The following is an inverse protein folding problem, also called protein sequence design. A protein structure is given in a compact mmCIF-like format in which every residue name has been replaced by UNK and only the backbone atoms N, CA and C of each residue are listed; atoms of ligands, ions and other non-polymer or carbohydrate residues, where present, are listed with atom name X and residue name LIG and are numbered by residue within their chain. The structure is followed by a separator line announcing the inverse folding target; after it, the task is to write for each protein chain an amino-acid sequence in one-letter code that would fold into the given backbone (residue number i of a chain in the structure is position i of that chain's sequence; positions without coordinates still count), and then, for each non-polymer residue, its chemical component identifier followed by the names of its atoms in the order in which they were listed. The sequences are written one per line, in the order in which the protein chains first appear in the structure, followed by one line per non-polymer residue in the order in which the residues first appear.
data_IF_169353073422
#
_entry.id   IF_169353073422
#
_cell.length_a   1.000
_cell.length_b   1.000
_cell.length_c   1.000
_cell.angle_alpha   90.00
_cell.angle_beta   90.00
_cell.angle_gamma   90.00
#
_symmetry.space_group_name_H-M   'P 1'
#
loop_
_entity.id
_entity.type
_entity.pdbx_description
1 polymer ?
#
# COMPACT_ATOMS: atom_id res chain seq x y z
N UNK A 1 2.67 25.24 27.69
CA UNK A 1 4.08 26.07 27.49
C UNK A 1 5.09 24.83 26.54
N UNK A 2 5.32 24.60 25.21
CA UNK A 2 5.59 23.61 24.91
C UNK A 2 6.23 23.75 23.15
N UNK A 3 5.54 25.24 22.50
CA UNK A 3 5.62 25.97 21.67
C UNK A 3 6.84 26.76 20.99
N UNK A 4 7.85 26.82 22.17
CA UNK A 4 8.86 27.95 21.63
C UNK A 4 9.92 26.97 21.29
N UNK A 5 10.11 25.82 21.69
CA UNK A 5 10.89 24.90 21.07
C UNK A 5 10.91 24.54 19.49
N UNK A 6 9.65 24.20 19.35
CA UNK A 6 9.25 24.23 17.82
C UNK A 6 9.19 25.61 16.94
N UNK A 7 8.93 26.59 17.71
CA UNK A 7 8.81 27.64 16.57
C UNK A 7 10.29 28.10 16.47
N UNK A 8 11.42 27.74 17.15
CA UNK A 8 12.67 27.92 16.95
C UNK A 8 13.22 27.18 16.01
N UNK A 9 13.15 26.25 15.70
CA UNK A 9 13.50 25.22 15.05
C UNK A 9 12.84 24.86 13.48
N UNK A 10 11.47 25.07 13.59
CA UNK A 10 10.97 25.77 12.54
C UNK A 10 11.33 27.02 11.74
N UNK A 11 11.64 28.21 12.73
CA UNK A 11 12.10 29.27 12.18
C UNK A 11 13.68 28.97 11.54
N UNK A 12 14.41 28.17 12.50
CA UNK A 12 15.92 27.28 12.35
C UNK A 12 16.08 27.31 10.72
N UNK A 13 14.88 26.04 10.26
CA UNK A 13 15.07 25.17 9.06
C UNK A 13 14.78 26.42 8.15
N UNK A 14 13.57 27.12 7.80
CA UNK A 14 13.14 28.23 6.76
C UNK A 14 14.14 29.12 6.88
N UNK A 15 15.04 29.11 7.47
CA UNK A 15 16.42 29.76 7.50
C UNK A 15 17.69 29.47 6.60
N UNK A 16 18.07 27.92 6.98
CA UNK A 16 18.61 27.05 5.97
C UNK A 16 18.31 26.93 4.75
N UNK A 17 17.35 26.67 4.29
CA UNK A 17 16.45 26.90 3.23
C UNK A 17 16.63 27.96 2.12
N UNK A 18 16.46 28.89 3.04
CA UNK A 18 16.53 30.70 2.48
C UNK A 18 18.00 30.64 1.77
N UNK A 19 18.96 29.99 2.40
CA UNK A 19 20.42 30.54 2.34
C UNK A 19 20.57 29.19 0.86
N UNK A 20 20.37 27.73 1.49
CA UNK A 20 20.04 27.01 0.25
C UNK A 20 19.75 27.12 -1.38
N UNK A 21 18.14 28.04 -1.11
CA UNK A 21 17.70 28.51 -2.24
C UNK A 21 17.67 29.71 -2.95
N UNK A 22 18.86 30.31 -2.24
CA UNK A 22 19.34 31.75 -2.63
C UNK A 22 18.38 33.11 -1.97
N UNK A 23 17.43 32.75 -1.74
CA UNK A 23 16.44 33.36 -1.55
C UNK A 23 16.96 34.76 -0.48
N UNK A 24 17.90 34.02 0.61
CA UNK A 24 18.27 34.79 2.00
C UNK A 24 19.69 34.78 1.05
N UNK A 25 20.04 35.70 0.44
CA UNK A 25 21.22 36.42 0.17
C UNK A 25 21.18 37.10 2.04
N UNK A 26 21.91 36.50 2.33
CA UNK A 26 22.76 37.63 3.15
C UNK A 26 23.64 38.22 2.74
N UNK A 27 23.54 39.59 2.71
CA UNK A 27 24.12 40.38 2.00
C UNK A 27 25.70 40.70 2.29
N UNK A 28 26.28 39.58 2.24
CA UNK A 28 27.50 39.70 2.07
C UNK A 28 27.67 41.17 0.71
N UNK A 29 27.08 42.63 1.02
CA UNK A 29 27.48 43.41 0.12
C UNK A 29 29.13 43.13 -0.59
N UNK A 30 29.30 43.36 -1.94
CA UNK A 30 30.38 43.25 -2.60
C UNK A 30 30.94 44.70 -2.42
N UNK A 31 30.93 45.41 -1.00
CA UNK A 31 31.29 46.52 -1.22
C UNK A 31 31.57 46.79 0.44
N UNK A 32 33.15 47.12 0.84
CA UNK A 32 33.19 47.59 2.25
C UNK A 32 33.47 46.52 3.88
N UNK A 33 34.22 45.99 3.41
CA UNK A 33 34.87 45.28 4.27
C UNK A 33 35.64 46.37 5.13
N UNK A 34 35.21 46.77 6.21
CA UNK A 34 35.71 46.86 7.11
C UNK A 34 37.03 45.97 7.67
N UNK A 35 37.98 46.00 7.58
CA UNK A 35 38.89 45.07 7.60
C UNK A 35 39.89 45.87 8.85
N UNK A 36 38.74 45.43 9.95
CA UNK A 36 39.94 45.66 11.51
C UNK A 36 40.17 44.64 12.34
N UNK A 37 40.29 43.57 11.57
CA UNK A 37 40.90 42.08 12.48
C UNK A 37 42.55 42.14 12.09
N UNK A 38 43.73 42.54 13.26
CA UNK A 38 44.63 43.13 13.45
C UNK A 38 45.79 41.55 12.89
N UNK A 39 45.34 40.90 12.76
CA UNK A 39 46.37 39.23 13.03
C UNK A 39 45.68 38.25 11.77
N UNK A 40 45.03 38.63 10.70
CA UNK A 40 45.67 37.69 9.86
C UNK A 40 46.73 37.72 8.49
N UNK A 41 47.65 36.75 8.61
CA UNK A 41 49.00 36.80 7.50
C UNK A 41 48.08 36.77 5.98
N UNK A 42 47.38 35.92 5.59
CA UNK A 42 46.90 35.92 4.65
C UNK A 42 46.35 37.28 4.14
N UNK A 43 45.52 38.61 5.06
CA UNK A 43 44.93 39.79 4.64
C UNK A 43 45.58 40.49 4.25
N UNK A 44 47.01 40.17 4.96
CA UNK A 44 47.86 41.77 5.24
C UNK A 44 48.32 41.56 3.13
N UNK A 45 48.20 40.61 2.27
CA UNK A 45 48.88 40.70 0.99
C UNK A 45 47.38 40.91 0.12
N UNK A 46 46.24 41.12 0.30
CA UNK A 46 44.79 41.68 0.27
C UNK A 46 44.96 42.92 0.08
N UNK A 47 45.09 43.18 1.64
CA UNK A 47 45.12 45.24 2.04
C UNK A 47 45.92 45.63 0.93
N UNK A 48 47.29 45.24 0.33
CA UNK A 48 48.67 45.78 0.13
C UNK A 48 47.79 45.68 -1.43
N UNK A 49 47.42 44.98 -1.81
CA UNK A 49 47.01 44.54 -3.46
C UNK A 49 45.72 46.22 -3.92
N UNK A 50 44.86 45.55 -2.66
CA UNK A 50 43.87 47.22 -2.71
C UNK A 50 44.18 48.33 -2.76
N UNK A 51 45.44 49.02 -2.01
CA UNK A 51 45.66 49.78 -1.33
C UNK A 51 47.08 50.32 -3.17
N UNK A 52 47.59 49.05 -3.48
CA UNK A 52 48.41 49.36 -5.29
C UNK A 52 47.08 49.76 -5.90
N UNK A 53 45.96 49.13 -6.05
CA UNK A 53 44.74 50.01 -6.73
C UNK A 53 44.00 51.12 -6.68
N UNK A 54 44.42 51.29 -5.21
CA UNK A 54 43.67 52.82 -5.32
C UNK A 54 45.06 53.81 -5.18
N UNK A 55 46.55 53.37 -5.61
CA UNK A 55 47.05 54.12 -5.90
C UNK A 55 47.17 54.21 -7.08
N UNK A 56 47.13 53.15 -7.64
CA UNK A 56 47.27 53.32 -9.21
C UNK A 56 46.03 53.77 -10.02
N UNK A 57 44.96 53.97 -9.26
CA UNK A 57 43.76 54.96 -9.66
C UNK A 57 44.00 55.94 -9.22
N UNK A 58 45.06 56.21 -8.72
CA UNK A 58 44.78 57.92 -8.08
C UNK A 58 46.28 58.64 -9.23
N UNK A 59 47.19 57.39 -9.49
CA UNK A 59 48.16 58.04 -10.86
C UNK A 59 48.00 58.18 -11.96
N UNK A 60 46.50 57.63 -12.46
CA UNK A 60 45.92 57.68 -13.60
C UNK A 60 45.24 58.48 -14.07
N UNK A 61 44.78 59.26 -12.83
CA UNK A 61 43.84 60.26 -12.71
C UNK A 61 44.63 62.06 -12.63
N UNK A 62 45.87 61.57 -12.36
CA UNK A 62 47.07 62.72 -12.35
C UNK A 62 47.51 63.39 -14.08
N UNK A 63 48.04 64.92 -14.01
CA UNK A 63 48.55 65.27 -14.73
C UNK A 63 50.36 64.78 -15.06
N UNK A 64 50.41 64.68 -16.46
CA UNK A 64 52.07 64.14 -16.53
C UNK A 64 52.99 64.74 -15.97
N UNK A 65 52.65 66.53 -15.66
CA UNK A 65 53.73 67.05 -14.96
C UNK A 65 53.63 66.78 -13.48
N UNK A 66 52.56 66.57 -12.50
CA UNK A 66 52.42 66.70 -11.10
C UNK A 66 53.24 64.92 -11.19
N UNK A 67 52.43 63.96 -12.12
CA UNK A 67 52.78 62.42 -11.89
C UNK A 67 54.24 62.32 -12.12
N UNK A 68 55.40 63.22 -13.13
CA UNK A 68 56.96 63.37 -13.29
C UNK A 68 57.97 64.15 -11.98
N UNK A 69 57.03 65.23 -11.19
CA UNK A 69 57.38 65.67 -10.13
C UNK A 69 57.29 64.47 -8.63
N UNK A 70 56.68 63.50 -8.97
CA UNK A 70 56.23 63.05 -7.88
C UNK A 70 57.39 61.66 -8.60
N UNK A 71 58.08 61.02 -9.35
CA UNK A 71 58.72 60.54 -9.82
C UNK A 71 60.07 61.25 -9.02
N UNK A 72 60.61 62.26 -9.60
CA UNK A 72 61.63 63.15 -8.84
C UNK A 72 61.80 62.98 -7.72
N UNK A 73 60.91 62.66 -6.69
CA UNK A 73 60.50 62.54 -5.42
C UNK A 73 61.31 61.55 -4.98
N UNK A 74 61.13 60.24 -5.50
CA UNK A 74 61.35 58.74 -5.30
C UNK A 74 62.72 58.59 -5.77
N UNK A 75 63.95 58.62 -4.68
CA UNK A 75 65.32 58.33 -5.20
C UNK A 75 65.52 57.07 -5.74
N UNK A 76 66.07 57.41 -7.33
CA UNK A 76 66.54 56.55 -8.13
C UNK A 76 66.95 55.53 -7.49
N UNK A 77 68.08 54.61 -6.86
CA UNK A 77 68.04 53.66 -5.95
C UNK A 77 67.07 53.24 -5.65
N UNK A 78 65.64 53.47 -5.47
CA UNK A 78 64.35 52.91 -4.85
C UNK A 78 63.62 52.12 -6.23
N UNK A 79 63.71 53.05 -7.26
CA UNK A 79 63.01 53.46 -8.62
C UNK A 79 63.61 51.71 -9.04
N UNK A 80 64.99 52.02 -8.74
CA UNK A 80 65.64 50.68 -9.52
C UNK A 80 65.63 49.32 -8.60
N UNK A 81 65.58 49.19 -7.40
CA UNK A 81 65.23 48.32 -6.95
C UNK A 81 63.98 47.75 -7.00
N UNK A 82 62.83 48.42 -6.92
CA UNK A 82 61.53 47.92 -7.39
C UNK A 82 61.91 47.55 -8.47
N UNK A 83 61.90 48.22 -9.72
CA UNK A 83 62.21 47.83 -10.95
C UNK A 83 63.24 46.34 -11.30
N UNK A 84 63.94 46.19 -10.41
CA UNK A 84 65.15 44.84 -10.24
C UNK A 84 64.06 43.50 -9.55
N UNK A 85 63.06 44.28 -8.56
CA UNK A 85 62.54 43.27 -7.71
C UNK A 85 61.23 42.72 -8.86
N UNK A 86 60.58 43.35 -9.10
CA UNK A 86 59.44 43.29 -10.53
C UNK A 86 59.89 42.46 -11.53
N UNK A 87 60.92 42.70 -12.03
CA UNK A 87 61.42 42.16 -12.96
C UNK A 87 62.29 40.90 -12.75
N UNK A 88 62.87 41.17 -11.42
CA UNK A 88 63.83 39.66 -11.00
C UNK A 88 62.61 38.33 -10.58
N UNK A 89 61.67 38.95 -10.18
CA UNK A 89 60.66 37.79 -10.07
C UNK A 89 59.92 36.92 -10.96
N UNK A 90 60.27 37.71 -12.53
CA UNK A 90 59.86 37.44 -13.72
C UNK A 90 60.54 36.56 -14.78
N UNK A 91 62.17 36.53 -14.06
CA UNK A 91 62.77 36.11 -15.42
C UNK A 91 63.85 35.15 -14.54
N UNK A 92 63.87 35.08 -12.79
CA UNK A 92 64.66 33.81 -12.11
C UNK A 92 63.65 32.81 -11.61
N UNK A 93 62.89 31.85 -12.63
CA UNK A 93 61.98 30.70 -12.41
C UNK A 93 63.12 29.70 -11.38
N UNK A 94 63.02 30.16 -10.11
CA UNK A 94 63.64 29.18 -9.14
C UNK A 94 63.14 29.64 -7.89
N UNK A 95 62.51 29.94 -7.68
CA UNK A 95 62.18 29.54 -5.71
C UNK A 95 62.64 28.00 -5.71
N UNK A 96 62.83 27.24 -5.19
CA UNK A 96 63.73 26.12 -4.71
C UNK A 96 62.96 25.67 -4.83
N UNK A 97 62.99 24.63 -6.03
CA UNK A 97 62.13 23.27 -7.00
C UNK A 97 62.77 21.89 -5.77
N UNK A 98 61.88 21.57 -4.92
CA UNK A 98 62.34 21.01 -3.67
C UNK A 98 60.18 20.83 -3.23
N UNK A 99 59.89 22.28 -3.07
CA UNK A 99 58.40 22.07 -2.57
C UNK A 99 57.58 22.16 -3.73
N UNK A 100 57.30 22.96 -4.95
CA UNK A 100 56.70 22.71 -5.73
C UNK A 100 56.39 21.66 -6.43
N UNK A 101 57.62 20.58 -6.89
CA UNK A 101 57.17 19.41 -7.90
C UNK A 101 56.06 18.65 -6.69
N UNK A 102 56.69 18.90 -4.98
CA UNK A 102 55.77 17.81 -4.31
C UNK A 102 54.43 18.13 -4.01
N UNK A 103 54.26 19.44 -3.86
CA UNK A 103 52.69 19.96 -4.22
C UNK A 103 52.11 19.70 -5.36
N UNK A 104 52.63 19.75 -6.84
CA UNK A 104 52.02 19.11 -8.23
C UNK A 104 51.70 17.92 -8.20
N UNK A 105 53.01 16.68 -7.92
CA UNK A 105 52.59 15.71 -7.53
C UNK A 105 51.07 15.44 -6.37
N UNK A 106 51.07 15.90 -5.55
CA UNK A 106 50.43 16.05 -4.64
C UNK A 106 48.55 16.16 -5.00
N UNK A 107 48.76 17.40 -5.74
CA UNK A 107 47.93 17.48 -6.33
C UNK A 107 47.03 17.19 -7.43
N UNK A 108 48.25 16.38 -8.52
CA UNK A 108 47.83 15.29 -9.97
C UNK A 108 47.25 14.01 -8.63
N UNK A 109 47.71 13.60 -7.32
CA UNK A 109 47.00 12.21 -6.91
C UNK A 109 45.59 13.05 -6.19
N UNK A 110 45.41 14.08 -5.78
CA UNK A 110 44.14 14.33 -5.11
C UNK A 110 42.94 14.41 -6.20
N UNK A 111 43.84 15.16 -7.74
CA UNK A 111 42.69 15.06 -8.89
C UNK A 111 42.48 13.44 -9.41
N UNK A 112 43.42 12.78 -9.09
CA UNK A 112 42.96 11.12 -9.28
C UNK A 112 41.83 10.64 -8.51
N UNK A 113 42.79 11.06 -6.99
CA UNK A 113 41.33 10.29 -6.05
C UNK A 113 40.20 10.67 -6.27
N UNK A 114 39.85 12.35 -6.55
CA UNK A 114 38.96 12.69 -6.68
C UNK A 114 37.84 12.56 -7.42
N UNK A 115 37.83 11.90 -9.10
CA UNK A 115 37.72 11.47 -10.59
C UNK A 115 37.51 9.95 -9.69
N UNK A 116 38.19 9.02 -9.40
CA UNK A 116 37.67 8.20 -9.00
C UNK A 116 36.53 7.81 -7.81
N UNK A 117 36.64 8.94 -6.45
CA UNK A 117 35.83 9.42 -5.81
C UNK A 117 34.43 9.20 -6.45
N UNK A 118 34.48 10.21 -7.73
CA UNK A 118 33.32 11.04 -8.19
C UNK A 118 32.47 9.39 -9.31
N UNK A 119 33.35 8.97 -9.63
CA UNK A 119 32.51 7.16 -10.44
C UNK A 119 32.31 6.23 -9.18
N UNK A 120 32.38 6.41 -7.85
CA UNK A 120 32.27 5.55 -6.63
C UNK A 120 30.81 6.20 -6.38
N UNK A 121 30.51 7.26 -6.49
CA UNK A 121 29.52 8.00 -6.34
C UNK A 121 28.27 7.71 -7.43
N UNK A 122 28.55 7.85 -8.23
CA UNK A 122 27.85 7.83 -9.59
C UNK A 122 27.53 6.33 -9.26
N UNK A 123 28.33 5.45 -8.83
CA UNK A 123 27.91 3.88 -9.44
C UNK A 123 26.89 3.48 -8.10
N UNK A 124 27.15 3.92 -6.55
CA UNK A 124 26.15 4.00 -5.84
C UNK A 124 25.37 5.02 -5.79
N UNK A 125 24.88 5.95 -6.82
CA UNK A 125 23.88 6.73 -6.62
C UNK A 125 23.03 5.74 -7.65
N UNK A 126 23.28 5.52 -8.74
CA UNK A 126 22.84 4.11 -9.98
C UNK A 126 22.12 3.34 -9.11
N UNK A 127 22.84 2.57 -7.89
CA UNK A 127 22.31 1.44 -7.32
C UNK A 127 21.20 1.87 -6.23
N UNK A 128 21.55 2.62 -5.94
CA UNK A 128 20.36 3.58 -4.96
C UNK A 128 19.18 3.55 -5.56
N UNK A 129 19.24 4.23 -6.74
CA UNK A 129 17.89 4.34 -7.81
C UNK A 129 17.32 3.09 -8.23
N UNK A 130 18.10 2.43 -8.47
CA UNK A 130 18.09 0.98 -9.09
C UNK A 130 17.30 0.18 -7.80
N UNK A 131 17.84 -0.11 -6.63
CA UNK A 131 17.37 -0.25 -5.45
C UNK A 131 15.92 0.65 -4.99
N UNK A 132 15.66 1.67 -5.11
CA UNK A 132 14.01 2.54 -5.01
C UNK A 132 13.45 2.33 -5.92
N UNK A 133 13.76 1.65 -7.76
CA UNK A 133 12.79 1.11 -8.29
C UNK A 133 12.32 -0.04 -7.79
N UNK A 134 13.20 -1.09 -7.39
CA UNK A 134 12.83 -2.29 -7.08
C UNK A 134 12.18 -2.35 -5.63
N UNK A 135 11.96 -1.41 -4.85
CA UNK A 135 11.12 -1.35 -3.70
C UNK A 135 9.72 -0.98 -4.12
N UNK A 136 9.69 0.17 -4.92
CA UNK A 136 8.66 0.63 -5.90
C UNK A 136 7.64 -1.04 -6.44
N UNK A 137 8.35 -1.32 -7.37
CA UNK A 137 7.82 -2.74 -7.89
C UNK A 137 7.36 -4.00 -7.14
N UNK A 138 8.10 -4.12 -5.82
CA UNK A 138 7.49 -4.84 -4.64
C UNK A 138 6.28 -3.90 -4.00
N UNK A 139 5.97 -2.85 -3.80
CA UNK A 139 5.02 -2.86 -3.30
C UNK A 139 3.88 -2.48 -4.14
N UNK A 140 3.73 -2.22 -5.42
CA UNK A 140 2.87 -2.44 -6.82
C UNK A 140 2.29 -4.29 -6.43
N UNK A 141 3.16 -4.97 -6.25
CA UNK A 141 3.20 -6.36 -6.40
C UNK A 141 2.66 -6.59 -5.32
N UNK A 142 2.73 -6.10 -3.96
CA UNK A 142 1.88 -6.47 -2.62
C UNK A 142 0.68 -6.10 -2.41
N UNK A 143 0.44 -4.74 -3.20
CA UNK A 143 -1.26 -3.80 -3.54
C UNK A 143 -1.96 -5.23 -4.29
N UNK A 144 -1.41 -5.56 -5.63
CA UNK A 144 -2.17 -6.39 -6.58
C UNK A 144 -2.59 -7.87 -5.80
N UNK A 145 -1.34 -8.16 -5.05
CA UNK A 145 -1.89 -9.76 -4.56
C UNK A 145 -2.49 -9.21 -3.22
N UNK A 146 -2.91 -7.83 -2.65
CA UNK A 146 -3.58 -7.80 -1.29
C UNK A 146 -5.41 -8.05 -2.38
N UNK A 147 -5.86 -7.01 -3.34
CA UNK A 147 -6.47 -6.58 -4.18
C UNK A 147 -7.01 -8.59 -4.73
N UNK A 148 -6.45 -8.95 -4.66
CA UNK A 148 -6.85 -10.02 -5.26
C UNK A 148 -7.00 -11.42 -4.42
N UNK A 149 -6.17 -10.89 -2.82
CA UNK A 149 -6.78 -11.66 -1.83
C UNK A 149 -8.22 -11.32 -1.19
N UNK A 150 -8.36 -9.69 -1.46
CA UNK A 150 -9.39 -9.72 -0.73
C UNK A 150 -10.83 -10.01 -2.07
N UNK A 151 -10.85 -9.75 -3.48
CA UNK A 151 -11.45 -10.19 -4.24
C UNK A 151 -12.05 -11.59 -4.07
N UNK A 152 -10.95 -12.63 -3.70
CA UNK A 152 -11.25 -14.19 -3.61
C UNK A 152 -11.81 -14.27 -1.95
N UNK A 153 -11.87 -13.67 -1.04
CA UNK A 153 -12.40 -13.46 0.11
C UNK A 153 -14.01 -13.14 0.05
N UNK A 154 -14.36 -12.01 -0.93
CA UNK A 154 -15.33 -11.01 -1.03
C UNK A 154 -16.23 -12.65 -1.93
N UNK A 155 -15.50 -13.43 -2.73
CA UNK A 155 -16.16 -14.22 -3.72
C UNK A 155 -16.87 -15.47 -2.96
N UNK A 156 -15.96 -15.72 -2.00
CA UNK A 156 -15.83 -16.86 -0.57
C UNK A 156 -16.93 -16.41 0.43
N UNK A 157 -17.04 -15.59 0.49
CA UNK A 157 -18.09 -15.01 1.79
C UNK A 157 -19.61 -14.73 0.80
N UNK A 158 -19.62 -14.57 -0.72
CA UNK A 158 -20.83 -14.82 -1.35
C UNK A 158 -21.42 -16.16 -1.40
N UNK A 159 -20.45 -17.20 -1.66
CA UNK A 159 -20.41 -18.63 -1.94
C UNK A 159 -21.17 -18.89 -0.70
N UNK A 160 -20.63 -18.98 0.68
CA UNK A 160 -20.92 -19.04 1.94
C UNK A 160 -22.56 -18.42 2.25
N UNK A 161 -22.82 -17.65 2.18
CA UNK A 161 -23.87 -17.03 1.81
C UNK A 161 -25.15 -17.75 0.72
N UNK A 162 -24.78 -17.85 -0.23
CA UNK A 162 -25.75 -18.63 -1.02
C UNK A 162 -25.75 -20.42 -0.64
N UNK A 163 -24.69 -20.82 0.02
CA UNK A 163 -24.60 -22.32 0.55
C UNK A 163 -25.72 -22.37 1.45
N UNK A 164 -25.51 -21.57 2.20
CA UNK A 164 -26.78 -21.42 3.51
C UNK A 164 -27.63 -20.95 3.10
N UNK A 165 -28.47 -20.48 2.11
CA UNK A 165 -29.90 -20.32 2.14
C UNK A 165 -30.21 -21.04 1.38
N UNK A 166 -29.30 -22.09 0.22
CA UNK A 166 -29.75 -23.42 -0.56
C UNK A 166 -29.80 -24.42 0.40
N UNK A 167 -29.12 -24.63 1.68
CA UNK A 167 -29.01 -25.65 2.57
C UNK A 167 -30.80 -25.10 3.37
N UNK A 168 -30.82 -24.14 3.57
CA UNK A 168 -32.74 -23.68 4.62
C UNK A 168 -33.51 -24.24 3.26
N UNK A 169 -33.14 -23.72 1.95
CA UNK A 169 -34.32 -24.35 1.06
C UNK A 169 -34.01 -25.24 1.45
N UNK A 170 -33.73 -26.56 1.70
CA UNK A 170 -33.87 -28.15 1.62
C UNK A 170 -34.23 -28.36 2.83
N UNK A 171 -33.73 -27.87 3.40
CA UNK A 171 -34.76 -28.06 4.83
C UNK A 171 -36.01 -28.14 5.00
N UNK A 172 -36.45 -27.40 4.43
CA UNK A 172 -37.23 -25.86 3.67
C UNK A 172 -38.79 -27.20 3.27
N UNK A 173 -37.88 -27.64 2.22
CA UNK A 173 -38.17 -29.23 1.19
C UNK A 173 -38.76 -30.08 1.57
N UNK A 174 -37.61 -30.64 2.49
CA UNK A 174 -38.15 -31.70 3.51
C UNK A 174 -38.74 -31.65 4.55
N UNK A 175 -39.16 -30.51 5.07
CA UNK A 175 -40.05 -30.55 5.71
C UNK A 175 -41.58 -30.54 4.95
N UNK A 176 -41.52 -29.92 3.83
CA UNK A 176 -42.91 -29.95 2.76
C UNK A 176 -43.16 -31.54 2.56
N UNK A 177 -42.00 -32.05 2.06
CA UNK A 177 -42.09 -33.24 1.57
C UNK A 177 -42.96 -34.56 2.77
N UNK A 178 -42.17 -34.14 4.11
CA UNK A 178 -42.72 -34.90 5.62
C UNK A 178 -44.08 -34.47 5.52
N UNK A 179 -44.70 -33.19 5.64
CA UNK A 179 -45.98 -32.86 5.83
C UNK A 179 -47.05 -33.54 4.81
N UNK A 180 -46.53 -33.40 3.51
CA UNK A 180 -47.21 -34.09 2.52
C UNK A 180 -47.51 -35.61 2.45
N UNK A 181 -46.28 -35.73 2.18
CA UNK A 181 -46.55 -37.55 3.42
C UNK A 181 -47.55 -38.15 4.26
N UNK A 182 -47.38 -36.98 5.38
CA UNK A 182 -48.38 -37.47 6.34
C UNK A 182 -49.80 -37.00 6.15
N UNK A 183 -50.51 -35.95 5.70
CA UNK A 183 -51.28 -35.63 4.91
C UNK A 183 -51.84 -36.98 3.98
N UNK A 184 -51.14 -37.55 2.57
CA UNK A 184 -50.96 -38.76 2.28
C UNK A 184 -51.49 -39.95 2.83
N UNK A 185 -51.01 -39.94 3.90
CA UNK A 185 -51.01 -41.11 4.55
C UNK A 185 -52.57 -41.47 5.59
N UNK A 186 -52.92 -39.78 5.68
CA UNK A 186 -54.38 -39.78 6.95
C UNK A 186 -55.29 -39.87 5.37
N UNK A 187 -55.38 -39.10 4.45
CA UNK A 187 -55.90 -39.23 3.14
C UNK A 187 -56.82 -41.37 3.33
N UNK A 188 -55.59 -41.90 2.68
CA UNK A 188 -55.68 -43.11 2.82
C UNK A 188 -56.29 -43.76 3.72
N UNK A 189 -55.95 -43.76 5.03
CA UNK A 189 -56.60 -44.37 6.49
C UNK A 189 -58.11 -43.78 5.85
N UNK A 190 -58.15 -42.21 6.01
CA UNK A 190 -59.73 -42.00 5.75
C UNK A 190 -60.29 -42.76 4.62
N UNK A 191 -60.11 -43.23 3.23
CA UNK A 191 -60.02 -43.99 2.32
C UNK A 191 -60.45 -45.58 2.72
N UNK A 192 -59.69 -45.50 3.53
CA UNK A 192 -59.92 -47.50 3.85
C UNK A 192 -60.83 -47.44 5.00
N UNK A 193 -60.95 -46.25 5.89
CA UNK A 193 -62.39 -46.17 6.98
C UNK A 193 -63.94 -46.26 6.21
N UNK A 194 -63.68 -45.21 4.77
CA UNK A 194 -64.63 -45.01 4.34
C UNK A 194 -65.13 -46.80 3.49
N UNK A 195 -64.01 -47.11 2.77
CA UNK A 195 -64.46 -48.45 2.52
C UNK A 195 -64.62 -49.58 2.81
N UNK A 196 -64.21 -49.82 4.38
CA UNK A 196 -64.74 -50.57 5.51
C UNK A 196 -66.43 -50.28 6.00
N UNK A 197 -66.73 -48.74 5.79
CA UNK A 197 -67.95 -48.02 6.00
C UNK A 197 -68.98 -48.81 5.25
N UNK A 198 -68.81 -48.96 3.45
CA UNK A 198 -69.04 -49.23 2.40
C UNK A 198 -69.74 -50.85 3.00
N UNK A 199 -68.31 -51.56 3.33
CA UNK A 199 -68.32 -52.76 3.35
C UNK A 199 -69.60 -53.24 4.52
N UNK A 200 -69.53 -52.57 5.96
CA UNK A 200 -69.90 -52.75 6.91
C UNK A 200 -71.88 -52.11 6.46
N UNK A 201 -72.07 -51.44 5.44
CA UNK A 201 -73.39 -51.51 5.42
C UNK A 201 -74.09 -52.97 4.88
N UNK A 202 -74.51 -53.66 5.82
CA UNK A 202 -75.00 -54.97 5.62
C UNK A 202 -76.00 -54.31 4.09
N UNK A 203 -75.50 -55.35 3.56
CA UNK A 203 -77.00 -54.87 2.26
C UNK A 203 -78.20 -55.58 2.45
N UNK A 204 -79.15 -54.71 3.09
CA UNK A 204 -80.32 -55.17 3.83
C UNK A 204 -81.21 -56.00 2.39
N UNK A 205 -80.77 -56.35 1.96
CA UNK A 205 -81.28 -57.66 0.93
C UNK A 205 -80.88 -59.03 1.35
N UNK A 206 -79.35 -58.96 1.91
CA UNK A 206 -79.13 -60.31 2.79
C UNK A 206 -79.25 -59.76 3.92
N UNK A 207 -79.88 -59.55 4.70
CA UNK A 207 -80.58 -59.25 6.36
C UNK A 207 -81.83 -59.69 6.29
N UNK A 208 -82.74 -59.59 5.01
CA UNK A 208 -84.25 -59.91 4.47
C UNK A 208 -83.73 -61.10 4.10
N UNK A 209 -82.99 -61.94 3.42
CA UNK A 209 -83.01 -63.07 2.50
C UNK A 209 -82.97 -64.28 4.10
N UNK A 210 -81.71 -64.16 4.65
CA UNK A 210 -81.70 -64.74 6.31
C UNK A 210 -82.86 -64.75 6.70
N UNK A 211 -83.25 -63.73 7.22
CA UNK A 211 -84.94 -63.87 8.15
C UNK A 211 -85.84 -64.50 7.19
N UNK A 212 -86.17 -64.37 5.97
CA UNK A 212 -86.73 -65.43 5.17
C UNK A 212 -86.55 -67.16 5.18
N UNK A 213 -85.35 -67.11 5.00
CA UNK A 213 -84.88 -68.72 4.73
C UNK A 213 -85.14 -69.25 5.81
N UNK A 214 -84.86 -68.33 7.19
CA UNK A 214 -84.98 -68.85 8.71
C UNK A 214 -86.26 -68.75 9.24
N UNK A 215 -87.26 -68.13 8.67
CA UNK A 215 -88.78 -68.49 8.72
C UNK A 215 -89.68 -69.54 7.88
N UNK A 216 -89.12 -69.69 6.61
CA UNK A 216 -89.51 -71.09 5.76
C UNK A 216 -88.87 -72.64 6.56
N UNK A 217 -87.29 -72.44 6.86
CA UNK A 217 -86.79 -73.37 8.02
C UNK A 217 -88.01 -73.79 9.04
N UNK A 218 -88.41 -72.67 9.51
CA UNK A 218 -89.14 -73.14 10.75
C UNK A 218 -90.72 -72.85 10.59
N UNK A 219 -91.09 -72.40 9.73
CA UNK A 219 -92.67 -73.25 8.63
C UNK A 219 -92.51 -74.48 8.68
N UNK A 220 -91.17 -75.17 7.49
CA UNK A 220 -91.27 -76.51 6.89
C UNK A 220 -91.07 -77.42 8.36
N UNK A 221 -90.15 -77.13 9.62
CA UNK A 221 -90.46 -78.03 10.75
C UNK A 221 -91.63 -77.83 11.59
N UNK A 222 -92.42 -77.26 11.62
CA UNK A 222 -93.96 -76.77 12.24
C UNK A 222 -94.51 -77.61 10.98
N UNK A 223 -94.94 -78.04 9.86
CA UNK A 223 -95.33 -78.24 9.16
C UNK A 223 -95.15 -80.29 9.39
N UNK A 224 -93.97 -80.10 9.63
CA UNK A 224 -93.09 -81.31 9.87
C UNK A 224 -93.89 -81.86 11.08
N UNK A 225 -93.83 -81.44 12.27
CA UNK A 225 -94.66 -81.73 13.41
C UNK A 225 -95.72 -81.79 13.52
N UNK A 226 -96.92 -80.78 12.71
CA UNK A 226 -98.61 -81.30 12.63
C UNK A 226 -98.73 -82.23 11.38
N UNK A 227 -98.39 -82.81 10.89
CA UNK A 227 -98.74 -84.02 9.58
C UNK A 227 -97.97 -85.07 10.13
N UNK A 228 -97.26 -85.28 11.48
CA UNK A 228 -96.78 -86.88 11.90
C UNK A 228 -95.82 -87.85 10.60
N UNK A 229 -95.47 -86.75 10.03
CA UNK A 229 -94.05 -87.34 8.93
C UNK A 229 -92.75 -87.48 10.06
N UNK A 230 -92.41 -89.38 9.23
CA UNK A 230 -91.53 -89.61 10.21
C UNK A 230 -89.82 -88.37 9.61
N UNK A 231 -89.26 -87.82 10.76
CA UNK A 231 -88.28 -87.42 10.27
C UNK A 231 -86.62 -88.18 10.06
N UNK A 232 -87.15 -88.84 8.54
CA UNK A 232 -86.33 -89.60 8.14
C UNK A 232 -85.62 -89.42 6.75
N UNK A 233 -85.56 -88.00 6.27
CA UNK A 233 -84.03 -87.70 5.49
C UNK A 233 -83.96 -86.37 5.59
N UNK A 234 -83.18 -85.68 6.29
CA UNK A 234 -81.97 -84.10 5.93
C UNK A 234 -80.71 -84.57 6.78
N UNK A 235 -80.53 -85.55 7.55
CA UNK A 235 -78.96 -85.71 8.32
C UNK A 235 -78.52 -86.68 7.56
N UNK A 236 -78.67 -86.62 5.93
CA UNK A 236 -77.11 -86.54 5.02
C UNK A 236 -76.68 -85.47 4.48
N UNK A 237 -75.57 -84.71 4.43
CA UNK A 237 -74.80 -84.41 4.00
C UNK A 237 -73.51 -83.33 4.62
N UNK A 238 -73.01 -84.32 5.52
CA UNK A 238 -71.36 -83.59 5.86
C UNK A 238 -70.58 -83.37 4.86
N UNK A 239 -69.64 -82.50 5.01
CA UNK A 239 -68.32 -82.00 4.10
C UNK A 239 -68.51 -81.08 3.38
#
# INVERSE_FOLDING_TARGET
MMSDASDMLAAALEQMDGIIAGSKAMDYSNGLFDCQSPTSPFMGSLRALHLLEDLRSVLELMDSEERESLRCQIPDSTADSLVEWLHGHMSNGHISLGGGDHYQERLSRLESDKESLVLQVSVLTDQVEAQGEKIRDLDLCLDEHREKLNATEEMLQQELLCRTALETQKLDLMSEVSNLKLKLNTMEKERHDFDRFRDSEVNPYSLCLHVSFLSLSHFNYCLCFVLHLPCTALCDHGL
#
